data_IF_065637279946
#
_entry.id   IF_065637279946
#
_cell.length_a   1.000
_cell.length_b   1.000
_cell.length_c   1.000
_cell.angle_alpha   90.00
_cell.angle_beta   90.00
_cell.angle_gamma   90.00
#
_symmetry.space_group_name_H-M   'P 1'
#
loop_
_entity.id
_entity.type
_entity.pdbx_description
1 polymer ?
#
# COMPACT_ATOMS: atom_id res chain seq x y z
N UNK A 1 7.88 -3.06 5.77
CA UNK A 1 8.09 -3.17 4.24
C UNK A 1 7.51 -1.40 4.06
N UNK A 2 8.26 -0.85 2.63
CA UNK A 2 7.56 0.05 2.21
C UNK A 2 7.63 -0.04 0.91
N UNK A 3 6.25 0.25 -0.21
CA UNK A 3 5.79 0.15 -1.50
C UNK A 3 5.36 1.82 -1.56
N UNK A 4 5.79 1.77 -3.08
CA UNK A 4 5.63 3.35 -3.71
C UNK A 4 4.18 3.16 -4.34
N UNK A 5 3.55 3.94 -4.45
CA UNK A 5 1.95 3.71 -5.27
C UNK A 5 2.23 5.39 -5.86
N UNK A 6 1.68 4.43 -7.14
CA UNK A 6 1.77 5.58 -8.21
C UNK A 6 -0.11 6.16 -8.77
N UNK A 7 -0.35 7.60 -9.19
CA UNK A 7 -1.92 7.56 -9.25
C UNK A 7 -2.45 8.45 -8.25
N UNK A 8 -2.23 7.89 -6.62
CA UNK A 8 -3.10 8.69 -5.83
C UNK A 8 -2.71 10.18 -6.47
N UNK A 9 -3.87 10.65 -6.36
CA UNK A 9 -4.21 12.02 -6.64
C UNK A 9 -5.12 12.38 -5.49
N UNK A 10 -5.83 12.05 -4.37
CA UNK A 10 -6.42 12.31 -2.95
C UNK A 10 -6.51 11.42 -1.86
N UNK A 11 -7.16 12.35 -1.25
CA UNK A 11 -7.18 11.94 0.38
C UNK A 11 -8.08 10.55 0.39
N UNK A 12 -9.05 10.69 -0.52
CA UNK A 12 -9.70 9.35 -0.48
C UNK A 12 -9.19 7.95 -0.80
N UNK A 13 -8.73 8.02 -2.13
CA UNK A 13 -7.77 6.97 -2.50
C UNK A 13 -6.47 6.29 -1.42
N UNK A 14 -6.07 7.25 -0.48
CA UNK A 14 -5.19 6.55 0.58
C UNK A 14 -5.78 5.95 1.61
N UNK A 15 -7.25 6.11 2.07
CA UNK A 15 -8.12 5.42 2.68
C UNK A 15 -8.56 4.49 2.31
N UNK A 16 -8.32 4.13 0.85
CA UNK A 16 -9.37 2.91 -0.04
C UNK A 16 -8.06 1.94 0.41
N UNK A 17 -7.09 2.28 -0.55
CA UNK A 17 -5.77 1.37 -0.22
C UNK A 17 -5.28 1.12 0.89
N UNK A 18 -5.17 1.76 2.19
CA UNK A 18 -5.24 1.33 3.62
C UNK A 18 -5.83 0.16 3.85
N UNK A 19 -7.15 0.96 3.80
CA UNK A 19 -8.36 -0.04 4.22
C UNK A 19 -7.38 -1.64 3.38
N UNK A 20 -7.45 -2.11 2.24
CA UNK A 20 -7.52 -3.08 1.41
C UNK A 20 -6.01 -3.79 1.84
N UNK A 21 -5.08 -2.61 2.32
CA UNK A 21 -3.85 -3.85 2.44
C UNK A 21 -3.81 -4.18 4.15
N UNK A 22 -4.95 -3.19 5.16
CA UNK A 22 -4.96 -3.74 6.38
C UNK A 22 -5.91 -5.12 6.18
N UNK A 23 -6.31 -5.33 5.46
CA UNK A 23 -7.35 -6.65 5.09
C UNK A 23 -6.23 -8.13 4.72
N UNK A 24 -5.53 -7.58 4.40
CA UNK A 24 -4.29 -8.67 4.36
C UNK A 24 -3.30 -9.58 4.97
N UNK A 25 -3.60 -10.84 5.41
CA UNK A 25 -3.06 -11.43 6.50
C UNK A 25 -1.24 -11.31 6.48
N UNK A 26 -0.87 -11.26 7.89
CA UNK A 26 0.68 -10.71 7.95
C UNK A 26 1.02 -9.14 8.33
N UNK A 27 -0.26 -8.31 7.94
CA UNK A 27 -0.24 -6.78 8.42
C UNK A 27 -0.71 -6.88 9.74
N UNK A 28 0.61 -6.06 10.25
CA UNK A 28 0.11 -5.72 11.63
C UNK A 28 -0.28 -3.99 11.49
N UNK A 29 0.09 -3.39 11.14
CA UNK A 29 -0.09 -1.89 11.19
C UNK A 29 0.56 -1.32 9.14
N UNK A 30 -0.33 -0.27 8.73
CA UNK A 30 -0.08 0.20 7.61
C UNK A 30 -0.48 1.73 8.00
N UNK A 31 0.74 2.07 7.39
CA UNK A 31 0.13 4.10 7.05
C UNK A 31 1.02 4.21 5.71
N UNK A 32 -0.14 5.20 5.05
CA UNK A 32 -0.26 5.23 3.52
C UNK A 32 -0.02 7.23 3.63
N UNK A 33 1.46 7.20 2.89
CA UNK A 33 1.59 8.75 3.06
C UNK A 33 1.28 9.27 1.49
N UNK A 34 0.57 10.04 1.05
CA UNK A 34 0.08 10.83 -0.03
C UNK A 34 1.48 11.73 -0.55
N UNK A 35 1.77 12.67 0.77
CA UNK A 35 3.39 13.66 0.24
C UNK A 35 4.19 13.06 0.10
N UNK A 36 4.67 11.47 0.76
CA UNK A 36 5.73 10.30 0.34
C UNK A 36 5.65 9.72 -1.14
N UNK A 37 4.64 9.69 -1.30
CA UNK A 37 3.66 8.67 -2.36
C UNK A 37 4.06 7.30 -2.13
N UNK A 38 4.21 6.84 -0.89
CA UNK A 38 4.00 5.53 -0.57
C UNK A 38 3.65 5.47 0.37
N UNK A 39 3.63 3.91 0.79
CA UNK A 39 2.96 3.04 2.02
C UNK A 39 4.22 2.57 2.74
N UNK A 40 3.76 2.59 4.42
CA UNK A 40 4.62 1.67 5.04
C UNK A 40 3.89 0.61 5.86
N UNK A 41 4.55 -0.99 5.50
CA UNK A 41 3.52 -1.92 6.30
C UNK A 41 4.45 -1.99 7.16
N UNK A 42 3.65 -2.56 8.46
CA UNK A 42 4.25 -3.10 9.87
C UNK A 42 4.05 -4.98 9.54
N UNK A 43 4.51 -5.57 9.86
CA UNK A 43 4.33 -6.78 9.88
C UNK A 43 5.59 -7.57 8.62
N UNK A 44 4.49 -8.88 8.53
CA UNK A 44 5.60 -9.93 7.03
C UNK A 44 4.38 -10.08 6.21
N UNK A 45 3.80 -9.67 5.52
CA UNK A 45 2.45 -10.03 4.35
C UNK A 45 3.73 -10.22 3.65
N UNK A 46 2.97 -11.06 2.31
CA UNK A 46 3.31 -11.21 0.84
C UNK A 46 3.30 -9.92 0.28
N UNK A 47 4.46 -9.86 -0.19
CA UNK A 47 4.72 -8.75 -1.01
C UNK A 47 3.71 -8.62 -2.33
N UNK A 48 3.64 -9.60 -2.99
CA UNK A 48 2.75 -9.86 -4.15
C UNK A 48 1.80 -9.59 -3.80
N UNK A 49 1.01 -10.10 -2.93
CA UNK A 49 -0.46 -10.07 -2.14
C UNK A 49 -0.50 -8.10 -1.97
N UNK A 50 0.13 -7.56 -1.77
CA UNK A 50 0.30 -6.43 -1.34
C UNK A 50 0.32 -5.30 -2.72
N UNK A 51 1.18 -5.78 -3.58
CA UNK A 51 0.87 -5.14 -4.52
C UNK A 51 -0.18 -5.62 -5.63
N UNK A 52 -0.90 -6.53 -5.30
CA UNK A 52 -2.33 -7.42 -6.17
C UNK A 52 -3.04 -6.62 -5.68
N UNK A 53 -3.43 -5.80 -4.07
CA UNK A 53 -4.18 -5.47 -3.84
C UNK A 53 -4.29 -4.28 -3.99
N UNK A 54 -3.09 -3.19 -4.26
CA UNK A 54 -3.32 -2.02 -4.69
C UNK A 54 -3.46 -1.76 -5.99
N UNK A 55 -2.76 -2.85 -7.21
CA UNK A 55 -3.54 -3.04 -8.61
C UNK A 55 -5.13 -3.14 -8.54
N UNK A 56 -5.68 -3.66 -7.87
CA UNK A 56 -7.21 -3.98 -7.69
C UNK A 56 -7.87 -3.20 -7.25
N UNK A 57 -7.31 -1.99 -6.83
CA UNK A 57 -7.73 -0.43 -6.53
C UNK A 57 -7.76 0.26 -7.56
N UNK A 58 -6.75 -0.15 -8.84
CA UNK A 58 -6.71 0.76 -9.63
C UNK A 58 -5.56 1.69 -10.02
N UNK A 59 -4.38 1.15 -8.90
CA UNK A 59 -3.32 2.04 -8.50
C UNK A 59 -1.96 1.17 -9.11
N UNK A 60 -0.99 1.84 -9.65
CA UNK A 60 0.04 1.04 -9.95
C UNK A 60 1.13 1.25 -8.13
N UNK A 61 1.66 -0.05 -8.07
CA UNK A 61 2.68 0.25 -6.94
C UNK A 61 4.27 -0.81 -7.15
N UNK A 62 4.83 -0.61 -6.31
CA UNK A 62 6.61 -1.43 -5.93
C UNK A 62 7.14 -1.57 -5.11
N UNK A 63 7.78 -2.10 -4.51
CA UNK A 63 8.17 -2.74 -3.16
C UNK A 63 9.43 -1.94 -3.44
N UNK A 64 9.87 -0.60 -2.18
CA UNK A 64 10.95 0.03 -2.52
C UNK A 64 11.96 -0.66 -1.59
N UNK A 65 12.85 -1.31 -2.10
CA UNK A 65 13.92 -2.41 -1.28
C UNK A 65 15.20 -1.22 -1.36
N UNK A 66 15.15 -0.21 -0.48
CA UNK A 66 16.24 0.92 -0.31
C UNK A 66 16.80 1.51 1.29
#
# INVERSE_FOLDING_TARGET
>A
MKVKIEGMTCQHCVNAVTKALKSLPGVVSVRVSLEEKQAVIEGNPDPEKVLEAIREEGYEASVESS
#
